data_IF_943792137704
#
_entry.id   IF_943792137704
#
_cell.length_a   1.000
_cell.length_b   1.000
_cell.length_c   1.000
_cell.angle_alpha   90.00
_cell.angle_beta   90.00
_cell.angle_gamma   90.00
#
_symmetry.space_group_name_H-M   'P 1'
#
loop_
_entity.id
_entity.type
_entity.pdbx_description
1 polymer ?
#
# COMPACT_ATOMS: atom_id res chain seq x y z
N UNK A 1 -5.85 -20.75 21.37
CA UNK A 1 -6.32 -20.51 20.03
C UNK A 1 -5.27 -20.52 18.89
N UNK A 2 -5.64 -21.56 17.75
CA UNK A 2 -4.66 -21.97 17.08
C UNK A 2 -4.14 -20.73 15.81
N UNK A 3 -2.72 -20.39 15.40
CA UNK A 3 -1.85 -19.66 14.92
C UNK A 3 -2.67 -19.34 13.92
N UNK A 4 -3.04 -20.50 13.01
CA UNK A 4 -3.64 -20.41 11.88
C UNK A 4 -5.17 -19.62 11.60
N UNK A 5 -5.56 -19.43 12.70
CA UNK A 5 -7.04 -18.95 12.91
C UNK A 5 -6.55 -17.62 13.14
N UNK A 6 -5.72 -17.14 13.89
CA UNK A 6 -5.05 -15.54 13.95
C UNK A 6 -4.65 -14.71 12.79
N UNK A 7 -3.99 -15.52 11.65
CA UNK A 7 -3.70 -14.88 10.74
C UNK A 7 -4.53 -14.95 9.67
N UNK A 8 -5.29 -15.85 9.34
CA UNK A 8 -6.71 -15.59 8.95
C UNK A 8 -7.45 -14.28 9.06
N UNK A 9 -8.12 -14.09 10.33
CA UNK A 9 -8.47 -13.10 10.69
C UNK A 9 -7.66 -11.84 10.43
N UNK A 10 -6.45 -11.27 10.79
CA UNK A 10 -5.57 -10.67 10.27
C UNK A 10 -5.67 -9.97 9.04
N UNK A 11 -5.69 -11.09 7.98
CA UNK A 11 -5.94 -10.61 6.45
C UNK A 11 -7.03 -9.97 6.04
N UNK A 12 -8.17 -10.84 6.74
CA UNK A 12 -9.87 -10.14 6.49
C UNK A 12 -9.95 -8.71 7.21
N UNK A 13 -9.48 -8.62 7.74
CA UNK A 13 -9.12 -6.85 8.48
C UNK A 13 -8.77 -6.13 7.87
N UNK A 14 -7.27 -6.51 7.41
CA UNK A 14 -6.24 -5.68 6.58
C UNK A 14 -7.39 -5.45 4.81
N UNK A 15 -7.72 -6.39 4.64
CA UNK A 15 -8.24 -6.22 3.40
C UNK A 15 -9.87 -5.04 3.35
N UNK A 16 -10.11 -5.14 4.31
CA UNK A 16 -11.45 -4.15 4.75
C UNK A 16 -11.21 -2.91 5.26
N UNK A 17 -10.16 -2.65 5.85
CA UNK A 17 -9.79 -1.51 5.90
C UNK A 17 -8.82 -0.56 4.59
N UNK A 18 -8.02 -1.93 3.94
CA UNK A 18 -7.75 -1.41 2.07
C UNK A 18 -8.96 -0.86 1.15
N UNK A 19 -10.07 -1.42 1.20
CA UNK A 19 -11.85 -1.41 0.91
C UNK A 19 -12.31 -0.22 0.84
N UNK A 20 -12.48 0.45 2.70
CA UNK A 20 -12.76 1.15 3.15
C UNK A 20 -11.64 2.70 2.16
N UNK A 21 -10.55 2.48 2.27
CA UNK A 21 -9.78 3.59 1.69
C UNK A 21 -9.98 3.80 0.31
N UNK A 22 -10.15 2.73 -0.04
CA UNK A 22 -10.16 2.40 -1.79
C UNK A 22 -11.75 3.41 -2.12
N UNK A 23 -12.88 2.92 -1.36
CA UNK A 23 -13.53 3.64 -1.20
C UNK A 23 -13.92 5.33 -0.79
N UNK A 24 -13.03 5.72 -0.02
CA UNK A 24 -13.62 7.50 0.20
C UNK A 24 -12.23 7.99 1.06
N UNK A 25 -11.93 8.93 0.55
CA UNK A 25 -10.44 9.58 1.35
C UNK A 25 -10.84 9.58 2.67
N UNK A 26 -11.99 9.81 3.36
CA UNK A 26 -12.40 9.96 4.63
C UNK A 26 -11.35 8.63 5.35
N UNK A 27 -10.87 7.58 4.90
CA UNK A 27 -10.38 6.53 5.49
C UNK A 27 -8.74 6.58 4.83
N UNK A 28 -8.14 7.70 4.73
CA UNK A 28 -6.55 7.54 4.68
C UNK A 28 -5.97 7.24 5.62
N UNK A 29 -6.51 7.20 7.08
CA UNK A 29 -6.05 6.58 8.23
C UNK A 29 -5.60 4.85 8.01
N UNK A 30 -6.51 4.05 7.44
CA UNK A 30 -6.56 2.98 7.10
C UNK A 30 -5.57 2.83 6.07
N UNK A 31 -5.00 3.34 5.49
CA UNK A 31 -3.54 3.50 4.73
C UNK A 31 -2.46 3.39 5.25
N UNK A 32 -2.43 4.16 6.29
CA UNK A 32 -1.63 4.47 7.60
C UNK A 32 -1.40 3.55 8.25
N UNK A 33 -2.28 2.69 8.70
CA UNK A 33 -2.36 1.70 9.76
C UNK A 33 -1.69 0.64 8.68
N UNK A 34 -1.87 0.16 7.66
CA UNK A 34 -1.52 -1.08 6.98
C UNK A 34 -0.08 -1.11 6.80
N UNK A 35 0.17 0.43 6.32
CA UNK A 35 1.85 0.60 6.51
C UNK A 35 2.51 0.35 7.83
N UNK A 36 1.97 0.86 8.52
CA UNK A 36 2.66 0.59 10.38
C UNK A 36 2.67 -0.48 10.35
N UNK A 37 1.20 -1.27 10.01
CA UNK A 37 1.48 -2.59 10.05
C UNK A 37 2.57 -3.28 9.31
N UNK A 38 2.67 -3.07 8.17
CA UNK A 38 3.68 -3.65 7.15
C UNK A 38 5.01 -3.60 8.04
N UNK A 39 5.37 -2.29 8.27
CA UNK A 39 6.87 -1.83 8.87
C UNK A 39 7.02 -2.45 10.23
N UNK A 40 6.11 -2.92 11.28
CA UNK A 40 5.96 -3.69 12.09
C UNK A 40 7.03 -5.00 12.11
N UNK A 41 6.73 -5.75 10.39
CA UNK A 41 7.16 -6.99 9.97
C UNK A 41 6.09 -8.07 10.42
N UNK A 42 5.41 -7.58 10.95
CA UNK A 42 3.98 -8.66 11.75
C UNK A 42 2.91 -9.12 10.23
N UNK A 43 3.16 -10.34 10.14
CA UNK A 43 1.82 -10.21 8.59
C UNK A 43 2.48 -10.25 7.22
N UNK A 44 3.71 -10.45 7.10
CA UNK A 44 4.03 -9.53 5.82
C UNK A 44 3.43 -9.87 4.63
N UNK A 45 3.27 -11.45 4.38
CA UNK A 45 2.70 -11.48 3.05
C UNK A 45 1.08 -10.94 2.48
N UNK A 46 0.87 -10.77 4.57
CA UNK A 46 -0.82 -10.03 4.28
C UNK A 46 -0.85 -8.85 4.00
N UNK A 47 0.11 -8.16 4.16
CA UNK A 47 0.85 -6.43 4.20
C UNK A 47 1.08 -6.53 2.92
N UNK A 48 1.97 -7.41 2.81
CA UNK A 48 2.28 -7.28 0.88
C UNK A 48 1.14 -7.10 0.03
N UNK A 49 0.07 -8.15 -0.24
CA UNK A 49 -1.29 -8.53 -0.91
C UNK A 49 -1.75 -7.07 -0.38
N UNK A 50 -1.95 -7.12 0.51
CA UNK A 50 -2.94 -5.78 0.50
C UNK A 50 -2.49 -4.49 0.11
N UNK A 51 -1.20 -4.28 0.00
CA UNK A 51 -0.41 -2.94 -0.55
C UNK A 51 -0.63 -2.88 -1.75
N UNK A 52 -0.23 -3.80 -2.84
CA UNK A 52 -0.42 -4.46 -3.74
C UNK A 52 -1.78 -3.86 -4.25
N UNK A 53 -2.58 -4.55 -3.89
CA UNK A 53 -4.10 -4.43 -3.86
C UNK A 53 -4.33 -2.67 -3.78
N UNK A 54 -4.39 -2.33 -2.92
CA UNK A 54 -4.03 -0.52 -3.03
C UNK A 54 -3.82 -0.04 -4.05
N UNK A 55 -2.49 0.15 -3.75
CA UNK A 55 -1.54 0.89 -5.06
C UNK A 55 -2.01 0.53 -6.64
N UNK A 56 -2.01 -1.13 -7.09
CA UNK A 56 -2.58 -0.95 -8.23
C UNK A 56 -4.18 -0.66 -8.91
N UNK A 57 -4.98 -0.49 -7.51
CA UNK A 57 -6.33 0.18 -7.76
C UNK A 57 -6.04 1.60 -8.11
N UNK A 58 -5.04 2.23 -7.38
CA UNK A 58 -4.95 3.64 -7.28
C UNK A 58 -4.49 4.01 -8.71
N UNK A 59 -2.85 2.88 -9.27
CA UNK A 59 -2.02 3.30 -10.69
C UNK A 59 -3.26 3.44 -11.43
N UNK A 60 -4.71 1.85 -11.68
CA UNK A 60 -5.73 1.65 -12.38
C UNK A 60 -6.45 3.46 -12.78
N UNK A 61 -7.12 3.50 -11.63
CA UNK A 61 -7.72 4.94 -11.58
C UNK A 61 -6.78 5.81 -11.97
N UNK A 62 -5.63 6.33 -12.00
CA UNK A 62 -5.20 7.23 -12.40
C UNK A 62 -5.31 7.99 -10.99
N UNK A 63 -5.01 7.85 -9.63
CA UNK A 63 -5.01 8.33 -8.83
C UNK A 63 -3.55 8.83 -8.26
N UNK A 64 -2.57 8.56 -8.87
CA UNK A 64 -1.33 8.67 -8.73
C UNK A 64 -0.73 9.46 -10.01
N UNK A 65 -1.43 9.81 -10.60
CA UNK A 65 -0.81 10.36 -12.20
C UNK A 65 -1.05 12.03 -11.93
N UNK A 66 -0.06 12.47 -11.81
CA UNK A 66 0.18 14.08 -11.73
C UNK A 66 0.60 14.25 -13.25
N UNK A 67 -0.30 14.77 -14.09
CA UNK A 67 0.48 15.69 -15.51
C UNK A 67 0.98 16.85 -15.15
N UNK A 68 2.27 17.25 -15.70
CA UNK A 68 3.24 18.29 -15.63
C UNK A 68 2.91 18.60 -17.54
N UNK A 69 2.96 19.76 -16.95
CA UNK A 69 2.93 20.68 -18.18
C UNK A 69 3.81 21.47 -18.34
N UNK A 70 5.14 21.66 -19.57
CA UNK A 70 5.92 22.26 -19.67
C UNK A 70 5.96 23.69 -19.77
N UNK A 71 6.54 24.62 -18.72
CA UNK A 71 6.37 25.98 -18.92
C UNK A 71 4.87 26.41 -17.76
N UNK A 72 3.82 25.44 -17.74
CA UNK A 72 3.18 25.42 -16.61
C UNK A 72 3.22 25.32 -15.02
N UNK A 73 3.22 26.50 -14.28
CA UNK A 73 3.31 26.76 -12.92
C UNK A 73 2.08 25.34 -12.24
N UNK A 74 3.08 24.47 -11.29
CA UNK A 74 1.84 23.71 -10.81
C UNK A 74 1.26 24.40 -9.60
N UNK A 75 -0.37 24.43 -9.79
CA UNK A 75 -1.18 24.70 -8.64
C UNK A 75 -1.29 24.43 -7.99
N UNK A 76 -0.93 24.72 -6.45
CA UNK A 76 -0.89 23.71 -4.95
C UNK A 76 -2.29 23.73 -4.91
N UNK A 77 -3.40 22.71 -5.75
CA UNK A 77 -4.87 22.21 -5.23
C UNK A 77 -4.57 21.03 -4.17
N UNK A 78 -5.82 21.01 -3.72
CA UNK A 78 -5.90 19.20 -2.55
C UNK A 78 -5.99 18.53 -3.25
N UNK A 79 -6.12 18.49 -3.84
CA UNK A 79 -6.52 17.19 -5.12
C UNK A 79 -4.99 17.06 -5.54
N UNK A 80 -3.83 18.01 -6.20
CA UNK A 80 -2.38 17.62 -6.49
C UNK A 80 -1.34 17.11 -4.78
N UNK A 81 -2.10 17.86 -4.15
CA UNK A 81 -1.06 17.38 -2.61
C UNK A 81 -1.53 15.73 -2.12
N UNK A 82 -2.89 15.73 -2.64
CA UNK A 82 -3.49 14.23 -2.55
C UNK A 82 -2.98 13.30 -3.29
N UNK A 83 -2.89 13.34 -4.27
CA UNK A 83 -1.90 12.52 -5.26
C UNK A 83 -0.36 12.49 -5.11
N UNK A 84 -0.15 13.84 -4.79
CA UNK A 84 1.53 13.60 -4.44
C UNK A 84 1.95 13.22 -3.02
N UNK A 85 1.18 13.10 -2.08
CA UNK A 85 1.13 12.18 -0.83
C UNK A 85 0.76 10.90 -1.17
N UNK A 86 -0.04 10.10 -1.70
CA UNK A 86 -0.01 9.14 -2.72
C UNK A 86 0.81 8.61 -3.03
N UNK A 87 1.84 9.69 -3.85
CA UNK A 87 2.86 8.95 -4.80
C UNK A 87 3.89 8.72 -3.94
N UNK A 88 4.21 9.55 -2.63
CA UNK A 88 5.30 9.70 -1.54
C UNK A 88 5.16 7.92 -0.74
N UNK A 89 4.01 8.04 -0.48
CA UNK A 89 3.70 6.72 0.57
C UNK A 89 4.12 5.41 -0.10
N UNK A 90 3.54 5.44 -1.86
CA UNK A 90 3.95 4.46 -2.58
C UNK A 90 5.16 4.53 -3.02
N UNK A 91 6.24 5.36 -2.93
CA UNK A 91 8.08 4.97 -3.11
C UNK A 91 8.65 4.62 -1.47
N UNK A 92 7.71 5.19 -0.57
CA UNK A 92 8.41 4.60 0.48
C UNK A 92 8.52 3.23 0.98
N UNK A 93 6.93 2.86 0.34
CA UNK A 93 6.36 1.57 0.31
C UNK A 93 7.53 0.80 -0.43
N UNK A 94 7.38 0.93 -1.55
CA UNK A 94 8.41 0.08 -2.54
C UNK A 94 9.75 0.54 -1.82
N UNK A 95 10.24 0.92 -1.62
CA UNK A 95 11.55 1.01 -1.23
C UNK A 95 11.78 0.05 0.07
N UNK A 96 10.92 0.35 1.25
CA UNK A 96 10.69 -1.15 2.51
C UNK A 96 10.43 -2.21 1.57
N UNK A 97 9.38 -2.85 0.25
CA UNK A 97 9.16 -3.87 0.05
C UNK A 97 10.68 -4.81 -0.65
N UNK A 98 11.25 -3.48 -1.58
CA UNK A 98 12.46 -4.32 -1.86
C UNK A 98 13.89 -4.52 -1.02
N UNK A 99 13.76 -3.77 0.24
CA UNK A 99 14.77 -3.93 1.56
C UNK A 99 14.30 -5.17 2.58
N UNK A 100 13.15 -5.15 2.17
CA UNK A 100 12.93 -6.98 2.76
C UNK A 100 13.27 -7.95 1.84
N UNK A 101 13.16 -7.45 0.30
CA UNK A 101 13.46 -8.79 -0.73
C UNK A 101 15.23 -9.12 -0.23
N UNK A 102 15.90 -8.06 -0.34
CA UNK A 102 17.34 -7.83 -0.05
C UNK A 102 17.72 -8.62 1.33
N UNK A 103 17.25 -8.57 2.31
CA UNK A 103 17.56 -9.06 3.53
C UNK A 103 16.72 -10.19 4.23
N UNK A 104 16.29 -11.18 3.21
CA UNK A 104 15.69 -12.55 3.96
C UNK A 104 16.55 -13.32 3.22
N UNK A 105 16.68 -14.60 3.87
CA UNK A 105 17.17 -15.50 3.60
C UNK A 105 16.39 -15.74 2.64
N UNK A 106 16.69 -16.47 1.66
CA UNK A 106 15.52 -16.73 0.70
C UNK A 106 15.16 -18.11 0.82
N UNK A 107 14.02 -18.12 1.71
CA UNK A 107 12.41 -19.44 1.71
C UNK A 107 11.19 -18.26 1.20
N UNK A 108 11.27 -17.29 -0.19
CA UNK A 108 9.81 -16.97 -0.91
C UNK A 108 9.88 -18.49 -1.53
N UNK A 109 9.24 -19.32 -1.03
CA UNK A 109 8.93 -20.49 -2.43
C UNK A 109 7.82 -19.86 -3.11
N UNK A 110 8.30 -19.24 -4.42
CA UNK A 110 7.88 -18.87 -5.47
C UNK A 110 6.89 -20.15 -5.88
N UNK A 111 5.50 -20.32 -5.67
CA UNK A 111 5.13 -21.25 -5.92
C UNK A 111 4.56 -20.85 -7.91
N UNK A 112 5.74 -21.74 -8.36
CA UNK A 112 5.26 -21.67 -9.94
C UNK A 112 4.43 -22.55 -10.07
N UNK A 113 3.18 -22.07 -11.42
CA UNK A 113 2.10 -22.99 -12.13
C UNK A 113 2.41 -24.16 -12.01
#
# INVERSE_FOLDING_TARGET
>A
MSIQEKTTKVSKVLRLKAQEFLSSRKYTDNLIDIIRHFESGADLTACLLTLELIFTNLLKERHMFIEIVPLKPLESTPELQYKQWLKTLYGECFNKIVSCCETAPVKIQIQGT
#
